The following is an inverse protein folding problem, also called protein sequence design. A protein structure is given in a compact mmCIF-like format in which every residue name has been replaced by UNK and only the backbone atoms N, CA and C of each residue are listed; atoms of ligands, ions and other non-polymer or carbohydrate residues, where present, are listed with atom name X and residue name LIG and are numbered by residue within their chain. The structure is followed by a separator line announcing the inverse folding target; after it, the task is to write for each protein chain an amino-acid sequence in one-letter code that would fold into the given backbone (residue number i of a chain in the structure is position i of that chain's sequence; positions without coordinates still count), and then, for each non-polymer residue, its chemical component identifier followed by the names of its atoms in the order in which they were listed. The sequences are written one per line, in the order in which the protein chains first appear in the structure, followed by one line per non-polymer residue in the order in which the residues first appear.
data_IF_551686963253
#
_entry.id   IF_551686963253
#
_cell.length_a   1.000
_cell.length_b   1.000
_cell.length_c   1.000
_cell.angle_alpha   90.00
_cell.angle_beta   90.00
_cell.angle_gamma   90.00
#
_symmetry.space_group_name_H-M   'P 1'
#
loop_
_entity.id
_entity.type
_entity.pdbx_description
1 polymer ?
#
# COMPACT_ATOMS: atom_id res chain seq x y z
N UNK A 1 31.53 4.01 37.64
CA UNK A 1 31.23 4.02 36.49
C UNK A 1 30.19 3.25 35.67
N UNK A 2 29.10 3.76 35.43
CA UNK A 2 28.00 3.69 34.92
C UNK A 2 27.92 3.56 33.38
N UNK A 3 28.73 2.50 32.45
CA UNK A 3 27.86 2.39 30.99
C UNK A 3 26.65 2.45 30.72
N UNK A 4 25.82 3.48 29.92
CA UNK A 4 24.91 3.31 29.73
C UNK A 4 23.78 2.43 28.83
N UNK A 5 23.39 1.65 29.24
CA UNK A 5 22.28 0.88 28.48
C UNK A 5 22.69 0.97 27.18
N UNK A 6 22.82 2.04 26.26
CA UNK A 6 22.54 2.35 24.70
C UNK A 6 23.57 1.95 24.27
N UNK A 7 25.01 1.86 24.93
CA UNK A 7 26.18 1.44 23.96
C UNK A 7 26.68 -0.22 24.23
N UNK A 8 25.47 -0.99 24.77
CA UNK A 8 25.60 -2.55 25.03
C UNK A 8 24.83 -2.84 23.61
N UNK A 9 23.44 -2.13 23.53
CA UNK A 9 22.67 -2.54 22.29
C UNK A 9 23.77 -2.50 20.89
N UNK A 10 24.41 -1.59 20.88
CA UNK A 10 25.09 -1.21 19.45
C UNK A 10 26.02 -2.09 19.34
N UNK A 11 27.02 -2.44 20.39
CA UNK A 11 28.02 -3.20 20.67
C UNK A 11 27.46 -4.99 19.93
N UNK A 12 26.10 -5.03 20.32
CA UNK A 12 25.22 -6.68 19.98
C UNK A 12 25.16 -6.75 18.76
N UNK A 13 24.89 -5.70 18.14
CA UNK A 13 24.56 -5.27 17.01
C UNK A 13 25.79 -5.33 15.98
N UNK A 14 26.86 -4.45 16.65
CA UNK A 14 28.09 -4.57 15.97
C UNK A 14 28.84 -6.39 15.69
N UNK A 15 28.28 -7.13 16.99
CA UNK A 15 28.51 -8.52 16.77
C UNK A 15 28.30 -9.16 16.26
N UNK A 16 26.65 -8.43 15.70
CA UNK A 16 25.75 -9.92 14.96
C UNK A 16 26.37 -9.46 12.97
N UNK A 17 26.88 -7.91 13.09
CA UNK A 17 27.11 -8.26 11.88
C UNK A 17 28.62 -8.71 11.47
N UNK A 18 29.80 -9.00 12.50
CA UNK A 18 31.15 -9.78 12.03
C UNK A 18 30.95 -11.12 11.92
N UNK A 19 29.75 -11.89 12.14
CA UNK A 19 29.98 -13.14 11.37
C UNK A 19 29.22 -13.72 10.57
N UNK A 20 29.28 -12.87 9.52
CA UNK A 20 28.32 -13.16 8.28
C UNK A 20 29.91 -13.56 7.49
N UNK A 21 30.72 -13.53 8.21
CA UNK A 21 32.12 -13.85 7.10
C UNK A 21 32.49 -15.34 7.75
N UNK A 22 32.52 -16.42 6.65
CA UNK A 22 32.92 -17.21 6.86
C UNK A 22 32.63 -18.65 7.28
N UNK A 23 31.08 -18.59 6.87
CA UNK A 23 30.92 -20.65 6.90
C UNK A 23 30.75 -21.34 5.42
N UNK A 24 31.51 -21.57 4.85
CA UNK A 24 31.66 -22.89 4.00
C UNK A 24 31.01 -23.48 4.29
N UNK A 25 29.48 -23.44 4.99
CA UNK A 25 28.62 -24.78 4.97
C UNK A 25 28.05 -24.52 3.37
N UNK A 26 28.02 -25.58 2.67
CA UNK A 26 27.26 -26.08 1.90
C UNK A 26 25.59 -24.98 1.50
N UNK A 27 25.22 -24.14 0.68
CA UNK A 27 24.12 -23.36 0.22
C UNK A 27 23.07 -24.27 0.70
N UNK A 28 22.56 -25.17 1.64
CA UNK A 28 21.44 -25.40 1.15
C UNK A 28 20.13 -24.81 1.18
N UNK A 29 19.95 -24.73 -0.13
CA UNK A 29 18.38 -24.00 -0.35
C UNK A 29 17.86 -23.68 0.40
N UNK A 30 17.14 -22.64 1.50
CA UNK A 30 16.51 -22.22 1.87
C UNK A 30 15.34 -22.07 1.35
N UNK A 31 14.62 -23.33 1.38
CA UNK A 31 12.91 -23.80 0.64
C UNK A 31 12.17 -22.62 1.70
N UNK A 32 11.97 -21.40 0.91
CA UNK A 32 11.22 -20.19 1.67
C UNK A 32 9.60 -20.79 1.52
N UNK A 33 9.23 -21.05 2.58
CA UNK A 33 7.47 -21.00 2.65
C UNK A 33 6.77 -20.39 1.84
N UNK A 34 5.55 -20.98 1.20
CA UNK A 34 4.89 -20.08 0.35
C UNK A 34 4.74 -18.88 0.91
N UNK A 35 4.09 -17.87 -0.02
CA UNK A 35 4.08 -16.21 0.54
C UNK A 35 2.79 -16.02 1.63
N UNK A 36 1.69 -17.21 1.69
CA UNK A 36 0.54 -17.28 1.87
C UNK A 36 0.82 -17.51 3.46
N UNK A 37 1.76 -18.49 3.81
CA UNK A 37 2.10 -19.20 4.98
C UNK A 37 3.34 -17.92 5.95
N UNK A 38 3.82 -17.05 4.83
CA UNK A 38 4.90 -16.34 5.25
C UNK A 38 4.15 -14.89 5.85
N UNK A 39 2.92 -14.69 5.30
CA UNK A 39 1.61 -13.30 5.67
C UNK A 39 1.31 -13.84 7.26
N UNK A 40 0.64 -15.39 7.25
CA UNK A 40 0.01 -15.99 8.45
C UNK A 40 1.53 -15.81 9.98
N UNK A 41 2.59 -16.26 9.75
CA UNK A 41 3.35 -16.34 9.91
C UNK A 41 3.69 -14.73 10.90
N UNK A 42 3.92 -13.69 9.92
CA UNK A 42 4.12 -12.73 9.97
C UNK A 42 2.24 -11.61 11.41
N UNK A 43 1.00 -12.25 10.65
CA UNK A 43 -0.12 -11.60 11.26
C UNK A 43 0.03 -12.48 12.55
N UNK A 44 0.06 -13.67 12.87
CA UNK A 44 1.04 -13.99 14.20
C UNK A 44 1.64 -13.72 15.52
N UNK A 45 2.82 -12.99 14.58
CA UNK A 45 3.92 -12.30 15.24
C UNK A 45 3.45 -10.62 15.27
N UNK A 46 2.64 -10.33 14.87
CA UNK A 46 1.84 -9.26 14.94
C UNK A 46 1.07 -8.84 16.08
N UNK A 47 -0.03 -9.85 16.73
CA UNK A 47 -0.62 -10.37 17.49
C UNK A 47 0.30 -10.83 18.71
N UNK A 48 1.34 -11.10 18.53
CA UNK A 48 1.99 -11.59 19.58
C UNK A 48 2.97 -9.78 20.13
N UNK A 49 3.09 -9.24 19.28
CA UNK A 49 3.70 -7.76 19.81
C UNK A 49 2.54 -6.78 20.00
N UNK A 50 1.48 -6.72 19.59
CA UNK A 50 -0.01 -6.30 20.38
C UNK A 50 -0.04 -6.87 21.53
N UNK A 51 0.29 -8.00 21.88
CA UNK A 51 -0.18 -8.60 23.12
C UNK A 51 -1.44 -8.94 23.16
N UNK A 52 -2.29 -9.41 21.42
CA UNK A 52 -3.25 -9.77 21.73
C UNK A 52 -3.02 -11.51 21.67
N UNK A 53 -4.25 -12.06 22.21
CA UNK A 53 -4.35 -13.65 22.78
C UNK A 53 -4.16 -14.47 21.64
N UNK A 54 -3.67 -15.72 21.66
CA UNK A 54 -3.80 -16.29 20.52
C UNK A 54 -5.15 -16.65 19.92
N UNK A 55 -6.09 -17.29 20.86
CA UNK A 55 -7.09 -16.89 19.83
C UNK A 55 -7.73 -15.76 19.92
N UNK A 56 -7.52 -14.97 20.38
CA UNK A 56 -8.29 -13.42 19.90
C UNK A 56 -8.03 -13.26 18.34
N UNK A 57 -8.39 -11.72 17.90
CA UNK A 57 -8.30 -11.56 16.50
C UNK A 57 -7.70 -10.05 16.72
N UNK A 58 -6.34 -10.06 16.10
CA UNK A 58 -5.73 -8.48 16.19
C UNK A 58 -6.52 -7.61 15.82
N UNK A 59 -7.30 -8.05 14.37
CA UNK A 59 -7.55 -6.76 14.47
C UNK A 59 -9.28 -5.88 14.83
N UNK A 60 -9.50 -6.79 15.98
CA UNK A 60 -10.62 -6.41 16.32
C UNK A 60 -9.75 -5.45 18.04
N UNK A 61 -8.57 -5.66 18.58
CA UNK A 61 -7.88 -4.38 18.68
C UNK A 61 -7.66 -3.21 19.14
N UNK A 62 -8.50 -2.54 18.89
CA UNK A 62 -8.70 -1.05 18.13
C UNK A 62 -7.65 -0.30 19.04
N UNK A 63 -7.34 -0.37 20.14
CA UNK A 63 -6.38 0.18 21.12
C UNK A 63 -4.96 0.32 20.28
N UNK A 64 -4.70 -1.19 20.60
CA UNK A 64 -3.05 -1.35 20.56
C UNK A 64 -2.98 -1.81 18.39
N UNK A 65 -3.88 -1.96 17.76
CA UNK A 65 -4.13 -2.12 16.33
C UNK A 65 -5.02 -0.96 16.07
N UNK A 66 -4.81 0.09 16.04
CA UNK A 66 -5.74 1.58 15.52
C UNK A 66 -6.23 0.99 13.94
N UNK A 67 -6.97 1.52 13.44
CA UNK A 67 -7.67 1.16 11.59
C UNK A 67 -7.05 2.93 11.75
N UNK A 68 -6.71 2.85 10.26
CA UNK A 68 -6.07 4.60 9.56
C UNK A 68 -4.92 4.84 9.64
N UNK A 69 -4.16 3.95 10.70
CA UNK A 69 -2.58 4.03 10.94
C UNK A 69 -2.05 3.73 9.40
N UNK A 70 -1.00 3.97 9.34
CA UNK A 70 -0.42 3.48 7.89
C UNK A 70 0.32 1.93 7.91
N UNK A 71 0.45 1.43 9.53
CA UNK A 71 1.19 0.39 9.44
C UNK A 71 0.11 -0.59 9.47
N UNK A 72 -1.18 -0.52 10.63
CA UNK A 72 -2.07 -1.27 10.61
C UNK A 72 -3.20 -1.36 9.26
N UNK A 73 -3.10 -0.83 8.73
CA UNK A 73 -3.65 -0.80 7.59
C UNK A 73 -3.06 -1.54 6.50
N UNK A 74 -1.77 -1.43 5.82
CA UNK A 74 -1.05 -2.40 5.59
C UNK A 74 -0.92 -3.79 5.99
N UNK A 75 -0.77 -3.84 7.24
CA UNK A 75 -0.92 -5.03 7.51
C UNK A 75 -2.44 -5.70 7.87
N UNK A 76 -3.45 -5.19 8.01
CA UNK A 76 -4.31 -5.79 7.51
C UNK A 76 -5.23 -6.15 6.03
N UNK A 77 -4.89 -5.24 5.20
CA UNK A 77 -4.60 -5.68 3.93
C UNK A 77 -3.56 -6.84 3.77
N UNK A 78 -2.22 -7.09 3.93
CA UNK A 78 -1.64 -8.28 4.02
C UNK A 78 -2.15 -9.30 4.27
N UNK A 79 -2.83 -9.46 5.85
CA UNK A 79 -3.36 -10.55 6.46
C UNK A 79 -4.84 -10.93 5.56
N UNK A 80 -5.69 -9.86 4.72
CA UNK A 80 -6.82 -10.57 4.00
C UNK A 80 -5.99 -11.25 2.84
N UNK A 81 -5.21 -10.64 1.97
CA UNK A 81 -4.21 -10.91 0.47
C UNK A 81 -3.81 -12.64 0.87
N UNK A 82 -2.97 -12.47 1.94
CA UNK A 82 -2.74 -13.66 2.62
C UNK A 82 -3.45 -15.08 3.41
N UNK A 83 -5.04 -14.98 3.05
CA UNK A 83 -5.85 -15.29 3.77
C UNK A 83 -6.01 -16.02 5.51
N UNK A 84 -5.16 -14.75 5.75
CA UNK A 84 -5.52 -15.38 7.74
C UNK A 84 -7.08 -15.27 7.94
N UNK A 85 -7.49 -15.91 9.16
CA UNK A 85 -8.50 -15.36 9.93
C UNK A 85 -8.32 -14.87 10.48
N UNK A 86 -9.29 -13.62 10.36
CA UNK A 86 -9.41 -12.44 11.45
C UNK A 86 -10.51 -11.45 11.24
N UNK A 87 -11.17 -10.74 12.07
CA UNK A 87 -11.97 -10.33 12.38
C UNK A 87 -11.81 -8.50 11.17
N UNK A 88 -12.49 -9.38 10.08
CA UNK A 88 -12.45 -7.70 8.74
C UNK A 88 -13.87 -6.94 9.55
N UNK A 89 -14.69 -7.22 9.74
CA UNK A 89 -15.86 -6.37 9.92
C UNK A 89 -15.70 -5.32 11.45
N UNK A 90 -15.07 -5.75 11.85
CA UNK A 90 -14.77 -5.04 12.98
C UNK A 90 -13.46 -3.63 13.16
N UNK A 91 -12.36 -4.32 11.75
CA UNK A 91 -11.63 -3.12 11.45
C UNK A 91 -12.19 -2.43 10.21
N UNK A 92 -13.46 -3.25 9.43
CA UNK A 92 -13.89 -1.92 8.32
C UNK A 92 -14.79 -1.01 9.73
N UNK A 93 -15.00 -1.72 10.29
CA UNK A 93 -16.24 -0.42 11.56
C UNK A 93 -15.43 0.59 12.03
N UNK A 94 -13.71 -0.08 12.27
CA UNK A 94 -13.26 0.98 12.90
C UNK A 94 -12.43 2.05 12.01
N UNK A 95 -11.91 1.67 10.76
CA UNK A 95 -12.08 2.23 9.31
C UNK A 95 -12.78 3.10 9.06
N UNK A 96 -14.27 3.36 8.67
CA UNK A 96 -15.13 3.97 8.66
C UNK A 96 -14.88 5.03 9.52
N UNK A 97 -15.06 4.92 11.02
CA UNK A 97 -15.11 5.78 12.12
C UNK A 97 -13.75 6.73 11.69
N UNK A 98 -12.92 6.11 11.69
CA UNK A 98 -11.59 7.12 10.99
C UNK A 98 -11.93 8.18 10.08
N UNK A 99 -12.26 7.27 8.74
CA UNK A 99 -11.96 8.33 7.59
C UNK A 99 -13.39 9.09 8.18
N UNK A 100 -14.36 8.79 8.74
CA UNK A 100 -15.81 10.29 8.78
C UNK A 100 -14.93 10.96 9.87
N UNK A 101 -14.63 10.62 11.07
CA UNK A 101 -13.67 11.77 11.96
C UNK A 101 -12.70 12.46 11.19
N UNK A 102 -11.96 12.26 10.38
CA UNK A 102 -11.43 12.51 9.21
C UNK A 102 -11.61 13.45 8.44
N UNK A 103 -12.82 13.32 8.19
CA UNK A 103 -13.50 14.06 7.10
C UNK A 103 -14.31 15.32 7.50
N UNK A 104 -14.48 15.01 9.13
CA UNK A 104 -15.29 15.54 10.15
C UNK A 104 -14.09 17.15 10.48
N UNK A 105 -13.05 16.72 11.05
CA UNK A 105 -12.43 17.39 11.51
C UNK A 105 -11.32 18.54 10.47
N UNK A 106 -11.19 17.84 9.28
CA UNK A 106 -10.79 18.61 8.10
C UNK A 106 -11.67 17.94 6.78
N UNK A 107 -11.21 18.85 6.32
CA UNK A 107 -11.70 18.91 4.49
C UNK A 107 -11.68 17.79 3.96
N UNK A 108 -10.30 16.94 3.92
CA UNK A 108 -9.56 15.51 3.38
C UNK A 108 -8.80 14.74 4.82
N UNK A 109 -8.53 13.71 3.84
CA UNK A 109 -7.86 12.54 4.58
C UNK A 109 -6.66 12.59 4.60
N UNK A 110 -6.12 13.95 3.93
CA UNK A 110 -4.68 14.00 3.66
C UNK A 110 -4.13 13.85 2.36
N UNK A 111 -3.83 13.30 2.58
CA UNK A 111 -2.46 12.71 0.96
C UNK A 111 -3.45 11.67 0.49
N UNK A 112 -3.11 11.99 -1.11
CA UNK A 112 -3.83 10.95 -2.36
C UNK A 112 -3.38 9.38 -2.05
N UNK A 113 -1.96 9.22 -1.27
CA UNK A 113 -1.98 7.34 -0.85
C UNK A 113 -2.37 7.66 0.28
N UNK A 114 -3.11 8.26 1.09
CA UNK A 114 -3.93 7.68 2.52
C UNK A 114 -5.12 7.16 1.87
N UNK A 115 -6.00 8.21 0.51
CA UNK A 115 -6.95 7.32 0.19
C UNK A 115 -6.67 5.99 -0.22
N UNK A 116 -5.57 5.93 -1.55
CA UNK A 116 -5.21 4.64 -2.38
C UNK A 116 -4.97 3.54 -1.15
N UNK A 117 -4.64 3.21 0.13
CA UNK A 117 -4.29 2.71 1.23
C UNK A 117 -5.33 2.31 1.59
N UNK A 118 -6.14 3.32 2.44
CA UNK A 118 -7.46 3.06 2.77
C UNK A 118 -8.15 2.26 1.90
N UNK A 119 -8.55 2.53 0.05
CA UNK A 119 -9.42 1.46 -0.74
C UNK A 119 -8.92 0.44 -0.62
N UNK A 120 -7.60 0.49 -1.26
CA UNK A 120 -7.32 -1.10 -1.11
C UNK A 120 -7.47 -1.80 0.35
N UNK A 121 -7.59 -1.33 1.35
CA UNK A 121 -7.39 -1.83 2.57
C UNK A 121 -9.22 -2.58 2.80
N UNK A 122 -9.85 -1.61 2.31
CA UNK A 122 -11.47 -1.81 2.48
C UNK A 122 -11.91 -3.22 1.45
N UNK A 123 -11.41 -3.03 0.20
CA UNK A 123 -11.91 -3.50 -0.74
C UNK A 123 -10.85 -5.23 -0.46
N UNK A 124 -9.61 -5.33 -0.06
CA UNK A 124 -9.16 -6.11 0.72
C UNK A 124 -9.95 -7.15 1.56
N UNK A 125 -10.47 -6.39 2.54
CA UNK A 125 -11.58 -6.96 3.74
C UNK A 125 -12.95 -6.85 3.39
N UNK A 126 -13.30 -6.82 2.27
CA UNK A 126 -14.32 -7.26 1.56
C UNK A 126 -15.52 -6.08 1.93
N UNK A 127 -15.03 -5.09 2.62
CA UNK A 127 -15.81 -3.70 1.88
C UNK A 127 -16.19 -2.98 0.41
N UNK A 128 -16.45 -1.71 0.89
CA UNK A 128 -16.96 -1.23 -0.68
C UNK A 128 -16.04 0.34 -0.20
N UNK A 129 -15.31 0.54 -1.31
CA UNK A 129 -14.61 1.73 -1.10
C UNK A 129 -15.46 2.74 -2.14
N UNK A 130 -16.37 2.65 -2.78
CA UNK A 130 -17.01 3.59 -3.47
C UNK A 130 -18.13 4.12 -3.02
N UNK A 131 -18.62 3.72 -1.50
CA UNK A 131 -19.56 4.17 -0.31
C UNK A 131 -19.02 3.89 1.16
N UNK A 132 -18.30 3.98 1.09
CA UNK A 132 -17.05 3.44 2.75
C UNK A 132 -17.56 4.20 3.94
N UNK A 133 -17.87 5.60 3.54
CA UNK A 133 -18.07 6.29 5.02
C UNK A 133 -18.64 7.53 4.49
N UNK A 134 -19.23 8.63 5.37
CA UNK A 134 -20.29 9.81 5.39
C UNK A 134 -19.41 10.76 5.59
N UNK A 135 -19.48 12.18 4.58
CA UNK A 135 -18.91 13.42 4.67
C UNK A 135 -19.71 13.98 6.00
N UNK A 136 -19.25 15.35 6.39
CA UNK A 136 -20.01 16.29 7.42
C UNK A 136 -21.42 16.39 6.96
N UNK A 137 -21.53 16.55 5.70
CA UNK A 137 -22.92 16.75 5.30
C UNK A 137 -23.82 15.59 5.13
N UNK A 138 -23.66 14.43 5.82
CA UNK A 138 -23.87 12.76 5.44
C UNK A 138 -23.89 12.22 4.34
N UNK A 139 -23.17 12.87 3.49
CA UNK A 139 -23.07 12.35 1.85
C UNK A 139 -22.11 11.10 2.22
N UNK A 140 -22.60 9.83 1.09
CA UNK A 140 -21.12 9.08 0.88
C UNK A 140 -19.94 9.23 0.39
N UNK A 141 -19.28 9.14 0.86
CA UNK A 141 -17.28 8.96 0.30
C UNK A 141 -17.21 8.08 -0.47
N UNK A 142 -16.69 8.18 -2.00
CA UNK A 142 -16.43 7.56 -2.74
C UNK A 142 -14.48 7.80 -2.65
N UNK A 143 -14.19 6.77 -1.71
CA UNK A 143 -12.65 6.85 -1.84
C UNK A 143 -11.87 6.43 -2.69
N UNK A 144 -12.43 5.90 -4.33
CA UNK A 144 -11.85 5.20 -5.57
C UNK A 144 -11.69 7.14 -6.28
N UNK A 145 -12.72 7.90 -6.44
CA UNK A 145 -12.88 8.78 -7.12
C UNK A 145 -12.19 9.93 -5.72
N UNK A 146 -12.05 10.03 -4.84
CA UNK A 146 -11.78 11.68 -4.41
C UNK A 146 -10.01 11.35 -4.25
N UNK A 147 -9.38 9.94 -4.02
CA UNK A 147 -8.45 9.78 -4.35
C UNK A 147 -7.85 9.67 -5.39
N UNK A 148 -8.48 9.72 -6.55
CA UNK A 148 -7.67 8.75 -7.27
C UNK A 148 -8.05 10.18 -8.96
N UNK A 149 -8.93 10.41 -9.76
CA UNK A 149 -9.45 10.74 -10.75
C UNK A 149 -9.74 12.12 -10.59
N UNK A 150 -10.43 12.48 -9.23
CA UNK A 150 -11.11 13.94 -8.60
C UNK A 150 -10.47 13.96 -7.57
N UNK A 151 -9.45 13.60 -7.10
CA UNK A 151 -8.30 14.21 -6.14
C UNK A 151 -8.13 15.40 -6.11
N UNK A 152 -8.83 16.10 -4.92
CA UNK A 152 -9.06 17.56 -4.66
C UNK A 152 -7.42 18.48 -4.72
N UNK A 153 -6.49 17.83 -4.69
CA UNK A 153 -5.33 18.15 -4.72
C UNK A 153 -4.39 18.19 -5.98
N UNK A 154 -3.15 18.35 -6.36
CA UNK A 154 -2.15 17.89 -7.25
C UNK A 154 -1.91 16.35 -6.89
N UNK A 155 -2.63 15.46 -7.73
CA UNK A 155 -2.24 13.72 -7.46
C UNK A 155 -0.81 14.00 -7.43
N UNK A 156 -0.37 14.10 -7.98
CA UNK A 156 1.65 13.74 -8.51
C UNK A 156 2.06 15.13 -7.62
N UNK A 157 1.89 15.53 -6.53
CA UNK A 157 2.78 16.78 -5.33
C UNK A 157 3.54 16.02 -4.20
N UNK A 158 3.18 14.84 -4.02
CA UNK A 158 3.73 13.26 -3.25
C UNK A 158 5.33 12.92 -3.93
N UNK A 159 5.14 13.18 -5.32
CA UNK A 159 5.90 12.37 -6.40
C UNK A 159 5.17 10.91 -7.06
N UNK A 160 5.88 10.68 -7.89
CA UNK A 160 5.46 9.16 -8.72
C UNK A 160 5.22 8.70 -8.31
N UNK A 161 5.02 8.09 -6.67
CA UNK A 161 4.23 7.12 -5.62
C UNK A 161 2.58 7.48 -5.92
N UNK A 162 2.35 8.59 -5.94
CA UNK A 162 1.02 8.96 -5.80
C UNK A 162 0.03 8.11 -7.06
N UNK A 163 0.79 8.85 -8.45
CA UNK A 163 0.47 7.99 -9.98
C UNK A 163 0.09 6.88 -9.51
N UNK A 164 1.21 6.00 -9.30
CA UNK A 164 1.47 4.79 -9.10
C UNK A 164 0.64 3.67 -8.39
N UNK A 165 -0.02 4.20 -7.33
CA UNK A 165 -0.65 3.73 -6.35
C UNK A 165 -2.37 4.41 -6.65
N UNK A 166 -2.58 5.58 -7.25
CA UNK A 166 -3.80 5.50 -7.91
C UNK A 166 -4.18 5.15 -9.16
N UNK A 167 -3.01 4.14 -10.10
CA UNK A 167 -3.40 2.85 -11.37
C UNK A 167 -3.38 2.00 -10.66
N UNK A 168 -3.10 1.26 -9.36
CA UNK A 168 -3.34 -0.04 -8.53
C UNK A 168 -4.47 0.33 -8.02
N UNK A 169 -5.11 1.26 -7.74
CA UNK A 169 -5.85 1.61 -6.84
C UNK A 169 -7.57 1.55 -8.12
N UNK A 170 -7.15 2.20 -9.34
CA UNK A 170 -8.17 2.16 -10.00
C UNK A 170 -8.16 0.82 -11.13
N UNK A 171 -7.34 -0.13 -10.90
CA UNK A 171 -7.34 -1.23 -11.85
C UNK A 171 -7.42 -2.30 -10.45
N UNK A 172 -7.44 -2.53 -9.66
CA UNK A 172 -8.26 -3.01 -8.44
C UNK A 172 -9.29 -3.71 -8.15
N UNK A 173 -10.58 -3.17 -9.18
CA UNK A 173 -11.40 -3.57 -9.45
C UNK A 173 -11.83 -3.59 -10.53
N UNK A 174 -11.08 -2.82 -11.77
CA UNK A 174 -11.35 -1.98 -12.84
C UNK A 174 -12.39 -0.67 -12.75
N UNK A 175 -12.10 0.08 -11.61
CA UNK A 175 -12.76 1.37 -11.93
C UNK A 175 -12.66 2.59 -12.78
N UNK A 176 -14.37 2.56 -13.36
CA UNK A 176 -14.40 3.36 -14.19
C UNK A 176 -14.23 4.81 -14.04
N UNK A 177 -13.72 5.58 -14.81
CA UNK A 177 -12.82 7.03 -14.62
C UNK A 177 -13.88 7.59 -15.78
N UNK A 178 -14.73 8.39 -15.31
CA UNK A 178 -15.65 9.43 -15.94
C UNK A 178 -15.14 10.26 -16.91
N UNK A 179 -15.91 10.71 -18.36
CA UNK A 179 -15.43 11.53 -18.60
C UNK A 179 -15.87 13.27 -17.84
N UNK A 180 -14.75 14.08 -18.36
CA UNK A 180 -14.21 15.17 -17.34
C UNK A 180 -14.03 15.10 -16.19
N UNK A 181 -13.41 14.20 -15.53
CA UNK A 181 -12.63 13.80 -14.33
C UNK A 181 -11.31 14.34 -14.45
N UNK A 182 -10.83 15.29 -13.11
CA UNK A 182 -9.47 15.76 -13.57
C UNK A 182 -8.30 15.29 -13.81
N UNK A 183 -7.86 13.66 -13.51
CA UNK A 183 -7.06 13.12 -14.29
C UNK A 183 -7.83 11.78 -14.96
N UNK A 184 -7.41 11.18 -16.07
CA UNK A 184 -7.32 10.22 -16.55
C UNK A 184 -6.73 8.82 -16.24
N UNK A 185 -7.41 7.45 -16.47
CA UNK A 185 -6.45 6.28 -16.40
C UNK A 185 -5.25 6.80 -17.32
N UNK A 186 -5.80 6.75 -18.36
CA UNK A 186 -4.30 7.15 -19.38
C UNK A 186 -3.47 8.01 -19.28
N UNK A 187 -3.98 9.40 -18.77
CA UNK A 187 -3.02 10.60 -17.71
C UNK A 187 -2.07 9.88 -16.83
N UNK A 188 -2.63 9.28 -15.96
CA UNK A 188 -1.53 8.64 -14.69
C UNK A 188 -0.83 7.86 -15.57
N UNK A 189 -1.32 7.16 -16.48
CA UNK A 189 0.12 5.76 -17.00
C UNK A 189 0.73 6.81 -17.82
N UNK A 190 0.74 7.83 -18.55
CA UNK A 190 1.64 8.71 -18.84
C UNK A 190 2.60 9.54 -18.03
N UNK A 191 2.04 10.01 -16.83
CA UNK A 191 2.92 10.80 -15.94
C UNK A 191 3.65 9.72 -15.55
N UNK A 192 3.06 8.20 -15.19
CA UNK A 192 4.64 7.07 -14.69
C UNK A 192 5.65 7.01 -15.83
N UNK A 193 4.93 6.80 -17.19
CA UNK A 193 6.13 6.80 -18.20
C UNK A 193 6.92 7.61 -18.51
N UNK A 194 6.56 8.83 -18.37
CA UNK A 194 7.24 10.32 -18.70
C UNK A 194 8.49 10.45 -17.37
N UNK A 195 7.99 9.33 -16.18
CA UNK A 195 9.05 9.08 -15.12
C UNK A 195 9.75 8.33 -15.36
N UNK A 196 9.92 7.52 -16.40
CA UNK A 196 11.11 6.67 -16.88
C UNK A 196 12.57 7.70 -17.06
N UNK A 197 13.38 7.04 -16.09
CA UNK A 197 14.98 6.96 -15.87
C UNK A 197 15.54 6.67 -17.19
N UNK A 198 16.92 7.33 -17.56
CA UNK A 198 17.72 6.69 -18.08
C UNK A 198 18.12 5.00 -18.12
N UNK A 199 18.14 4.19 -18.61
CA UNK A 199 18.03 2.92 -18.06
C UNK A 199 17.19 1.86 -17.57
N UNK A 200 15.97 2.63 -17.88
CA UNK A 200 14.40 2.00 -17.50
C UNK A 200 13.74 2.06 -16.16
N UNK A 201 14.34 2.66 -14.93
CA UNK A 201 13.68 2.74 -13.47
C UNK A 201 13.19 3.84 -13.10
N UNK A 202 12.82 3.64 -11.95
CA UNK A 202 11.80 4.36 -11.66
C UNK A 202 12.52 5.76 -10.92
N UNK A 203 12.08 6.61 -9.64
CA UNK A 203 12.09 7.78 -8.67
C UNK A 203 11.00 8.21 -8.39
N UNK A 204 11.17 8.05 -7.00
CA UNK A 204 10.19 9.21 -6.40
C UNK A 204 10.06 10.71 -7.02
N UNK A 205 11.44 11.30 -6.59
CA UNK A 205 11.35 11.92 -8.15
C UNK A 205 12.25 12.32 -9.10
N UNK A 206 11.76 13.00 -10.06
CA UNK A 206 12.66 12.28 -11.07
C UNK A 206 14.36 13.00 -10.90
N UNK A 207 14.69 11.93 -11.73
CA UNK A 207 16.42 11.68 -11.36
C UNK A 207 16.75 11.09 -10.24
N UNK A 208 16.09 10.50 -9.30
CA UNK A 208 16.52 9.85 -8.35
C UNK A 208 16.04 8.28 -8.45
N UNK A 209 16.85 7.30 -9.25
CA UNK A 209 16.45 5.91 -9.30
C UNK A 209 16.52 5.18 -7.96
N UNK A 210 14.78 4.81 -7.69
CA UNK A 210 15.11 4.22 -6.23
C UNK A 210 14.00 2.55 -6.85
N UNK A 211 14.85 1.21 -6.14
CA UNK A 211 14.81 0.24 -6.35
C UNK A 211 13.25 -0.20 -6.10
N UNK A 212 12.55 0.54 -5.06
CA UNK A 212 10.99 0.26 -4.51
C UNK A 212 10.31 0.96 -5.45
N UNK A 213 10.40 2.17 -5.82
CA UNK A 213 9.20 3.00 -6.93
C UNK A 213 9.67 2.12 -8.28
N UNK A 214 11.01 2.09 -8.44
CA UNK A 214 10.85 1.06 -9.80
C UNK A 214 9.71 -0.37 -9.97
N UNK A 215 9.74 -1.25 -8.51
CA UNK A 215 8.95 -2.41 -8.69
C UNK A 215 7.60 -1.84 -8.61
N UNK A 216 6.93 -1.04 -7.77
CA UNK A 216 6.03 -0.80 -8.11
C UNK A 216 5.71 0.07 -8.89
N UNK A 217 5.87 0.59 -9.32
CA UNK A 217 5.89 0.98 -11.01
C UNK A 217 5.49 0.16 -12.20
N UNK A 218 6.32 -0.94 -11.96
CA UNK A 218 6.16 -2.18 -12.63
C UNK A 218 5.11 -2.98 -12.27
N UNK A 219 4.78 -3.25 -11.32
CA UNK A 219 3.50 -3.26 -10.66
C UNK A 219 2.60 -3.02 -11.21
N UNK A 220 2.36 -1.43 -11.50
CA UNK A 220 0.99 -0.85 -11.67
C UNK A 220 0.90 -0.36 -13.05
N UNK A 221 2.02 -0.84 -14.10
CA UNK A 221 2.31 -0.86 -15.30
C UNK A 221 2.28 -2.47 -15.85
N UNK A 222 2.20 -3.28 -15.48
CA UNK A 222 2.02 -4.77 -15.76
C UNK A 222 0.82 -4.99 -16.71
N UNK A 223 -0.41 -4.78 -15.81
CA UNK A 223 -1.29 -5.17 -16.50
C UNK A 223 -1.90 -4.58 -18.18
N UNK A 224 -1.38 -3.59 -18.68
CA UNK A 224 -0.95 -2.54 -19.74
C UNK A 224 0.26 -3.19 -20.34
N UNK A 225 1.42 -3.86 -20.20
CA UNK A 225 2.42 -4.34 -21.01
C UNK A 225 2.09 -5.64 -21.97
N UNK A 226 2.04 -5.02 -23.45
CA UNK A 226 1.56 -6.17 -24.50
C UNK A 226 0.21 -6.30 -24.38
N UNK A 227 -0.64 -6.16 -23.68
CA UNK A 227 -2.04 -6.27 -23.95
C UNK A 227 -3.04 -5.66 -24.21
N UNK A 228 -4.20 -6.01 -24.52
CA UNK A 228 -5.38 -5.43 -24.96
C UNK A 228 -5.72 -3.90 -24.17
N UNK A 229 -5.50 -3.89 -22.78
CA UNK A 229 -5.89 -3.04 -21.82
C UNK A 229 -5.13 -1.76 -22.40
N UNK A 230 -4.05 -1.77 -22.90
CA UNK A 230 -3.21 -0.78 -23.26
C UNK A 230 -3.89 -0.01 -24.05
N UNK A 231 -4.25 -0.95 -25.38
CA UNK A 231 -4.99 -0.77 -26.50
C UNK A 231 -6.32 0.56 -25.72
N UNK A 232 -7.41 -0.09 -24.96
CA UNK A 232 -8.52 0.16 -24.51
C UNK A 232 -8.07 1.12 -23.78
N UNK A 233 -6.97 1.66 -23.64
CA UNK A 233 -6.89 3.27 -22.51
C UNK A 233 -5.80 3.72 -23.77
N UNK A 234 -5.85 3.41 -24.91
CA UNK A 234 -5.07 4.56 -26.70
C UNK A 234 -3.99 4.54 -25.72
N UNK A 235 -3.11 3.67 -25.60
CA UNK A 235 -1.53 3.37 -25.62
C UNK A 235 -1.57 2.41 -26.22
N UNK A 236 -0.06 2.87 -26.94
CA UNK A 236 0.49 1.74 -28.16
C UNK A 236 1.13 0.44 -27.33
N UNK A 237 0.90 -0.39 -27.69
CA UNK A 237 1.43 -2.13 -27.27
C UNK A 237 2.96 -2.20 -27.00
N UNK A 238 3.53 -0.73 -27.69
CA UNK A 238 4.63 -1.06 -27.78
C UNK A 238 5.92 0.13 -26.72
N UNK A 239 4.94 0.87 -26.54
CA UNK A 239 4.67 2.40 -25.47
C UNK A 239 5.43 1.91 -23.98
N UNK A 240 4.82 0.64 -23.57
CA UNK A 240 5.22 0.22 -22.65
C UNK A 240 6.19 -0.99 -22.52
N UNK A 241 7.56 -1.09 -22.84
CA UNK A 241 8.88 -1.56 -23.37
C UNK A 241 9.05 -2.51 -22.39
N UNK A 242 9.53 -3.83 -22.81
CA UNK A 242 10.15 -4.34 -21.88
C UNK A 242 11.30 -4.46 -20.82
#
# INVERSE_FOLDING_TARGET
MTLKTKSILSLLLAFLLTFAGCSAAPHKERVQPPMSERILQIAQGMKKLAGVEEDECLLNASDEFPAGSSVCDWAALACAVGGAEDNYTAYLHALEAYVKNKLGEYSSLGRATDYHRIALTVLALGGDPTAFSEDKNGEPVNLIEFGTYNYPGELGAQGLNAFIFALITLDSESYAVPDGSKYTRTGIIKEILAAEEPGGGFGLDKGAFDIDITAMALQALAPYCGSQNALSVGISPGEISR
#
